data_IF_844057933739
#
_entry.id   IF_844057933739
#
_cell.length_a   1.000
_cell.length_b   1.000
_cell.length_c   1.000
_cell.angle_alpha   90.00
_cell.angle_beta   90.00
_cell.angle_gamma   90.00
#
_symmetry.space_group_name_H-M   'P 1'
#
loop_
_entity.id
_entity.type
_entity.pdbx_description
1 polymer ?
#
# COMPACT_ATOMS: atom_id res chain seq x y z
N UNK A 1 -3.97 -44.57 -15.12
CA UNK A 1 -4.80 -43.22 -15.69
C UNK A 1 -4.85 -42.12 -14.58
N UNK A 2 -4.57 -42.30 -12.79
CA UNK A 2 -4.66 -41.51 -12.01
C UNK A 2 -3.45 -40.99 -11.61
N UNK A 3 -2.35 -41.59 -11.84
CA UNK A 3 -1.28 -41.04 -11.81
C UNK A 3 -0.48 -40.20 -12.59
N UNK A 4 -0.61 -40.17 -14.14
CA UNK A 4 -0.74 -38.91 -14.85
C UNK A 4 -1.38 -37.69 -14.55
N UNK A 5 -2.72 -37.49 -14.37
CA UNK A 5 -3.61 -36.97 -14.38
C UNK A 5 -3.21 -35.90 -12.89
N UNK A 6 -2.40 -36.41 -12.22
CA UNK A 6 -2.53 -36.08 -11.17
C UNK A 6 -0.83 -35.16 -11.49
N UNK A 7 0.16 -35.54 -12.22
CA UNK A 7 1.13 -35.16 -12.58
C UNK A 7 0.68 -33.78 -13.88
N UNK A 8 -0.38 -33.64 -14.36
CA UNK A 8 -0.95 -32.98 -15.18
C UNK A 8 -1.79 -31.95 -14.38
N UNK A 9 -2.35 -32.29 -13.11
CA UNK A 9 -2.15 -30.94 -12.17
C UNK A 9 -1.44 -30.04 -11.46
N UNK A 10 -0.35 -30.99 -11.14
CA UNK A 10 1.12 -30.33 -10.51
C UNK A 10 1.34 -29.66 -11.44
N UNK A 11 1.41 -29.87 -13.12
CA UNK A 11 1.93 -28.99 -13.90
C UNK A 11 1.18 -27.57 -13.88
N UNK A 12 0.02 -27.93 -14.42
CA UNK A 12 -1.00 -26.81 -14.51
C UNK A 12 -1.47 -25.62 -13.36
N UNK A 13 -1.12 -26.23 -12.07
CA UNK A 13 -0.84 -25.37 -11.16
C UNK A 13 0.22 -24.08 -11.18
N UNK A 14 1.56 -25.01 -11.13
CA UNK A 14 3.05 -24.82 -11.21
C UNK A 14 2.61 -23.39 -12.43
N UNK A 15 2.54 -23.80 -13.29
CA UNK A 15 2.75 -22.37 -14.46
C UNK A 15 1.63 -21.92 -14.03
N UNK A 16 0.33 -21.79 -13.16
CA UNK A 16 -1.08 -20.78 -12.97
C UNK A 16 0.21 -20.01 -11.91
N UNK A 17 0.93 -20.05 -10.85
CA UNK A 17 1.59 -19.83 -9.88
C UNK A 17 2.76 -18.76 -10.78
N UNK A 18 3.28 -19.30 -11.46
CA UNK A 18 4.75 -18.65 -12.41
C UNK A 18 3.93 -17.31 -13.28
N UNK A 19 2.71 -17.76 -13.74
CA UNK A 19 2.38 -16.19 -14.24
C UNK A 19 1.59 -15.19 -13.56
N UNK A 20 1.64 -14.97 -12.56
CA UNK A 20 1.16 -13.89 -11.68
C UNK A 20 2.25 -12.72 -11.75
N UNK A 21 2.04 -12.02 -11.91
CA UNK A 21 3.07 -10.56 -11.18
C UNK A 21 2.74 -10.35 -10.13
N UNK A 22 4.24 -10.56 -9.17
CA UNK A 22 4.00 -9.93 -7.84
C UNK A 22 4.63 -8.96 -8.18
N UNK A 23 3.34 -7.86 -7.56
CA UNK A 23 3.85 -6.85 -7.32
C UNK A 23 4.39 -6.53 -5.85
N UNK A 24 5.88 -6.23 -5.77
CA UNK A 24 6.03 -5.47 -4.31
C UNK A 24 5.32 -4.61 -4.00
N UNK A 25 5.34 -4.55 -2.40
CA UNK A 25 4.48 -3.32 -1.52
C UNK A 25 5.52 -1.95 -2.28
N UNK A 26 4.73 -1.03 -2.60
CA UNK A 26 5.76 -0.13 -3.37
C UNK A 26 5.99 0.82 -1.88
N UNK A 27 7.42 1.25 -1.41
CA UNK A 27 7.81 1.93 -0.52
C UNK A 27 7.06 3.10 -0.57
N UNK A 28 6.36 3.96 0.57
CA UNK A 28 5.97 4.96 1.10
C UNK A 28 6.30 5.78 0.90
N UNK A 29 6.81 6.93 -0.23
CA UNK A 29 7.52 8.35 -0.13
C UNK A 29 7.36 8.64 -1.52
N UNK A 30 7.98 10.06 -1.42
CA UNK A 30 8.26 10.13 -2.83
C UNK A 30 10.10 10.08 -3.16
N UNK A 31 9.65 10.42 -4.61
CA UNK A 31 11.26 10.57 -5.22
C UNK A 31 12.16 11.26 -4.35
N UNK A 32 13.34 11.00 -4.27
CA UNK A 32 15.18 11.64 -3.81
C UNK A 32 14.68 11.77 -2.16
N UNK A 33 13.63 11.06 -1.38
CA UNK A 33 13.73 10.91 -0.02
C UNK A 33 14.27 9.97 0.48
N UNK A 34 15.21 9.81 1.75
CA UNK A 34 15.46 8.41 2.34
C UNK A 34 15.20 7.19 2.30
N UNK A 35 13.60 7.05 2.29
CA UNK A 35 13.42 6.16 1.83
C UNK A 35 12.79 5.41 0.96
N UNK A 36 13.11 6.24 -0.35
CA UNK A 36 12.83 5.98 -1.39
C UNK A 36 14.33 6.90 -2.27
N UNK A 37 15.17 6.18 -2.45
CA UNK A 37 16.65 6.30 -2.82
C UNK A 37 16.29 6.68 -3.98
N UNK A 38 15.68 6.20 -4.70
CA UNK A 38 15.41 5.78 -6.91
C UNK A 38 14.71 7.47 -6.98
N UNK A 39 15.32 7.80 -7.62
CA UNK A 39 14.90 9.14 -8.02
C UNK A 39 13.91 9.32 -9.33
N UNK A 40 13.06 7.87 -9.28
CA UNK A 40 12.41 8.02 -10.49
C UNK A 40 10.74 8.47 -9.79
N UNK A 41 10.77 9.74 -10.24
CA UNK A 41 9.36 10.19 -10.20
C UNK A 41 8.25 9.76 -11.23
N UNK A 42 6.75 9.70 -10.59
CA UNK A 42 5.98 8.79 -11.25
C UNK A 42 6.04 9.78 -12.65
N UNK A 43 5.51 9.60 -13.77
CA UNK A 43 5.07 9.77 -15.26
C UNK A 43 4.32 11.21 -15.17
N UNK A 44 4.49 12.27 -15.88
CA UNK A 44 4.09 13.47 -16.25
C UNK A 44 2.21 13.46 -16.36
N UNK A 45 1.54 14.15 -15.50
CA UNK A 45 0.00 13.79 -15.71
C UNK A 45 -0.48 13.04 -14.92
N UNK A 46 0.52 12.02 -13.80
CA UNK A 46 -0.28 11.38 -12.92
C UNK A 46 -0.85 11.38 -11.90
N UNK A 47 -2.15 11.03 -11.50
CA UNK A 47 -2.40 11.58 -10.43
C UNK A 47 -2.86 10.13 -9.44
N UNK A 48 -2.42 9.66 -8.35
CA UNK A 48 -2.06 8.58 -7.55
C UNK A 48 -2.74 8.67 -6.18
N UNK A 49 -3.19 8.10 -5.41
CA UNK A 49 -3.85 7.94 -4.27
C UNK A 49 -3.83 6.34 -4.12
N UNK A 50 -3.67 6.48 -2.22
CA UNK A 50 -4.13 4.86 -1.60
C UNK A 50 -4.20 5.32 -0.15
N UNK A 51 -4.80 4.25 0.39
CA UNK A 51 -5.22 4.17 1.83
C UNK A 51 -4.84 2.85 2.30
N UNK A 52 -4.39 2.26 3.73
CA UNK A 52 -3.68 1.27 4.27
C UNK A 52 -4.54 1.10 5.15
N UNK A 53 -5.09 0.23 5.78
CA UNK A 53 -5.34 -0.07 7.50
C UNK A 53 -3.71 -0.83 7.83
N UNK A 54 -3.82 0.09 9.29
CA UNK A 54 -2.85 -0.45 10.05
C UNK A 54 -3.00 -0.92 11.44
N UNK A 55 -2.64 -1.98 11.86
CA UNK A 55 -3.38 -2.45 12.73
C UNK A 55 -2.14 -2.18 13.92
N UNK A 56 -2.91 -1.91 15.20
CA UNK A 56 -1.97 -1.50 16.21
C UNK A 56 -0.77 -2.00 16.49
N UNK A 57 -0.88 -3.26 16.54
CA UNK A 57 -0.02 -3.93 17.00
C UNK A 57 1.25 -4.04 15.96
N UNK A 58 1.30 -3.41 14.99
CA UNK A 58 2.13 -2.85 13.90
C UNK A 58 3.01 -1.41 14.42
N UNK A 59 2.17 -0.49 15.31
CA UNK A 59 2.63 0.33 15.66
C UNK A 59 3.46 1.09 16.85
N UNK A 60 3.59 -0.68 17.68
CA UNK A 60 4.38 -0.97 19.00
C UNK A 60 3.19 -0.44 19.80
N UNK A 61 3.13 -0.92 21.18
CA UNK A 61 1.82 -1.01 21.75
C UNK A 61 1.70 -0.09 22.75
N UNK A 62 2.18 1.45 22.47
CA UNK A 62 2.30 2.99 22.73
C UNK A 62 0.76 3.08 22.29
N UNK A 63 -0.02 2.83 21.34
CA UNK A 63 -0.80 3.31 20.22
C UNK A 63 -2.19 2.15 20.37
N UNK A 64 -3.31 2.05 21.12
CA UNK A 64 -4.09 1.22 21.08
C UNK A 64 -5.35 1.80 20.25
N UNK A 65 -4.91 2.32 18.83
CA UNK A 65 -6.39 2.50 18.00
C UNK A 65 -6.15 2.27 16.45
N UNK A 66 -7.06 1.86 16.00
CA UNK A 66 -6.76 1.84 14.61
C UNK A 66 -6.48 3.02 13.65
N UNK A 67 -5.58 2.50 12.88
CA UNK A 67 -4.51 3.86 12.52
C UNK A 67 -4.69 3.15 11.25
N UNK A 68 -5.04 4.43 10.14
CA UNK A 68 -5.20 4.35 8.31
C UNK A 68 -3.86 5.27 7.80
N UNK A 69 -3.19 4.82 7.10
CA UNK A 69 -2.27 5.61 6.52
C UNK A 69 -2.82 5.92 5.09
N UNK A 70 -2.79 7.19 4.79
CA UNK A 70 -3.23 7.98 3.16
C UNK A 70 -2.28 8.57 2.74
N UNK A 71 -2.31 8.20 1.40
CA UNK A 71 -1.32 9.47 0.68
C UNK A 71 -2.39 9.73 -0.66
N UNK A 72 -1.53 11.06 -1.23
CA UNK A 72 -2.44 11.83 -2.10
C UNK A 72 -1.13 12.27 -3.16
N UNK A 73 -1.10 11.60 -4.25
CA UNK A 73 0.09 11.79 -5.62
C UNK A 73 -0.09 13.06 -6.68
N UNK A 74 0.75 14.00 -6.73
CA UNK A 74 0.10 14.35 -8.46
C UNK A 74 1.26 15.28 -8.76
N UNK A 75 1.63 14.83 -10.06
CA UNK A 75 2.68 14.73 -10.83
C UNK A 75 2.81 15.41 -12.03
N UNK A 76 1.98 17.19 -12.26
CA UNK A 76 1.71 17.24 -13.20
C UNK A 76 2.92 17.62 -14.66
N UNK A 77 4.49 17.77 -13.77
CA UNK A 77 5.39 17.59 -15.14
C UNK A 77 6.40 17.08 -14.41
N UNK A 78 7.63 16.70 -15.86
CA UNK A 78 8.44 15.82 -15.44
C UNK A 78 9.49 15.84 -14.13
N UNK A 79 9.41 17.51 -13.83
CA UNK A 79 10.57 17.94 -12.78
C UNK A 79 9.91 18.16 -11.64
N UNK A 80 8.24 18.09 -11.34
CA UNK A 80 7.66 18.17 -10.62
C UNK A 80 6.43 17.86 -9.71
N UNK A 81 7.06 17.00 -8.59
CA UNK A 81 5.79 16.23 -7.64
C UNK A 81 5.21 16.53 -6.86
N UNK A 82 3.88 16.28 -6.19
CA UNK A 82 3.09 16.81 -4.85
C UNK A 82 2.84 15.61 -4.11
N UNK A 83 3.04 15.42 -3.41
CA UNK A 83 2.91 13.95 -2.43
C UNK A 83 2.25 15.02 -0.94
N UNK A 84 0.83 14.35 -0.76
CA UNK A 84 0.64 14.45 0.64
C UNK A 84 0.24 13.28 1.36
N UNK A 85 0.85 12.98 2.81
CA UNK A 85 0.82 11.66 3.16
C UNK A 85 0.42 12.05 4.70
N UNK A 86 -0.19 11.31 5.03
CA UNK A 86 -0.82 11.30 6.67
C UNK A 86 -0.97 10.07 7.40
N UNK A 87 -1.43 10.32 9.01
CA UNK A 87 -1.46 8.86 9.57
C UNK A 87 -2.98 9.63 10.04
N UNK A 88 -3.90 8.83 9.72
CA UNK A 88 -5.36 8.95 10.42
C UNK A 88 -5.03 8.05 11.50
N UNK A 89 -5.45 8.43 12.78
CA UNK A 89 -5.49 8.09 14.53
C UNK A 89 -6.87 8.04 15.05
N UNK A 90 -7.54 7.42 14.32
CA UNK A 90 -9.46 6.48 15.30
C UNK A 90 -9.03 6.70 16.88
N UNK A 91 -9.02 7.51 17.38
CA UNK A 91 -9.39 7.40 18.96
C UNK A 91 -10.39 7.46 19.19
N UNK A 92 -11.02 6.91 20.65
CA UNK A 92 -11.56 7.39 21.46
C UNK A 92 -12.82 8.49 21.51
N UNK A 93 -11.94 9.13 21.25
CA UNK A 93 -12.53 10.57 21.74
C UNK A 93 -12.36 11.17 20.26
N UNK A 94 -12.44 10.83 18.97
CA UNK A 94 -13.06 11.08 17.97
C UNK A 94 -14.70 10.29 17.61
N UNK A 95 -14.56 8.90 18.23
CA UNK A 95 -15.66 7.70 17.64
C UNK A 95 -16.81 9.12 18.53
N UNK A 96 -16.95 9.71 20.17
CA UNK A 96 -17.57 10.13 20.83
C UNK A 96 -18.30 12.06 20.44
N UNK A 97 -17.16 12.66 19.33
CA UNK A 97 -17.60 13.60 18.85
C UNK A 97 -18.46 13.05 17.51
N UNK A 98 -18.30 12.55 16.82
CA UNK A 98 -19.28 11.68 15.80
C UNK A 98 -20.36 11.07 16.24
N UNK A 99 -20.65 10.89 17.51
CA UNK A 99 -22.06 10.59 18.22
C UNK A 99 -21.96 11.37 19.06
N UNK A 100 -22.46 12.52 19.11
CA UNK A 100 -23.39 13.57 20.11
C UNK A 100 -24.26 12.31 20.92
N UNK A 101 -23.74 11.82 21.98
CA UNK A 101 -24.31 11.52 23.53
C UNK A 101 -23.27 11.29 24.47
#
# INVERSE_FOLDING_TARGET
MCLFRRFALILTLGVAVCSTEVSAQDLIGTSGLINIPTADMQPDGTFDGGARWMSPAALHDLVNYDTGLYYVRFTPFRFFEFTFRETLLKTQHSVKKTWNY
#
